data_IF_303400087383
#
_entry.id   IF_303400087383
#
_cell.length_a   1.000
_cell.length_b   1.000
_cell.length_c   1.000
_cell.angle_alpha   90.00
_cell.angle_beta   90.00
_cell.angle_gamma   90.00
#
_symmetry.space_group_name_H-M   'P 1'
#
loop_
_entity.id
_entity.type
_entity.pdbx_description
1 polymer ?
#
# COMPACT_ATOMS: atom_id res chain seq x y z
N UNK A 1 -16.83 -4.68 -8.07
CA UNK A 1 -15.42 -4.24 -6.98
C UNK A 1 -15.31 -5.67 -6.32
N UNK A 2 -14.21 -6.03 -6.51
CA UNK A 2 -12.85 -7.11 -5.92
C UNK A 2 -11.81 -6.96 -5.05
N UNK A 3 -12.00 -7.42 -3.55
CA UNK A 3 -10.98 -7.23 -2.88
C UNK A 3 -9.72 -8.09 -2.97
N UNK A 4 -8.55 -7.63 -2.67
CA UNK A 4 -7.32 -8.97 -2.36
C UNK A 4 -7.44 -10.05 -2.41
N UNK A 5 -8.57 -9.97 -0.94
CA UNK A 5 -8.95 -10.66 -0.18
C UNK A 5 -9.60 -12.16 -1.21
N UNK A 6 -10.32 -11.64 -1.62
CA UNK A 6 -11.61 -12.48 -2.59
C UNK A 6 -10.86 -13.24 -4.41
N UNK A 7 -10.25 -12.02 -4.26
CA UNK A 7 -9.39 -12.61 -5.73
C UNK A 7 -7.90 -13.74 -5.33
N UNK A 8 -7.49 -13.46 -3.98
CA UNK A 8 -5.90 -14.72 -3.72
C UNK A 8 -6.59 -15.61 -3.36
N UNK A 9 -7.86 -15.31 -2.83
CA UNK A 9 -8.58 -16.40 -1.52
C UNK A 9 -8.15 -16.63 -0.12
N UNK A 10 -7.61 -15.57 0.20
CA UNK A 10 -6.41 -15.21 0.97
C UNK A 10 -7.42 -14.30 2.32
N UNK A 11 -7.19 -14.96 3.41
CA UNK A 11 -7.70 -14.36 4.57
C UNK A 11 -7.17 -13.35 5.38
N UNK A 12 -7.70 -12.29 5.69
CA UNK A 12 -7.67 -11.25 6.57
C UNK A 12 -6.94 -11.37 7.55
N UNK A 13 -7.56 -12.39 8.57
CA UNK A 13 -7.19 -12.70 9.91
C UNK A 13 -5.66 -13.30 9.85
N UNK A 14 -4.68 -13.47 8.43
CA UNK A 14 -3.63 -14.17 8.66
C UNK A 14 -2.76 -13.33 8.02
N UNK A 15 -1.44 -12.55 8.59
CA UNK A 15 -0.83 -11.58 7.71
C UNK A 15 -0.34 -12.18 6.97
N UNK A 16 -0.48 -12.47 5.53
CA UNK A 16 0.59 -13.13 4.78
C UNK A 16 0.71 -12.66 3.40
N UNK A 17 0.58 -11.27 3.35
CA UNK A 17 0.29 -10.49 1.96
C UNK A 17 2.08 -9.61 2.30
N UNK A 18 2.70 -9.70 1.39
CA UNK A 18 3.84 -8.15 1.16
C UNK A 18 3.32 -7.16 0.46
N UNK A 19 3.53 -5.70 -0.09
CA UNK A 19 3.19 -5.20 -0.94
C UNK A 19 3.99 -5.53 -1.87
N UNK A 20 4.93 -6.26 -2.19
CA UNK A 20 5.56 -6.49 -3.67
C UNK A 20 4.37 -7.72 -4.38
N UNK A 21 3.59 -8.36 -3.22
CA UNK A 21 2.57 -9.29 -4.17
C UNK A 21 1.38 -8.51 -4.41
N UNK A 22 0.82 -7.36 -3.59
CA UNK A 22 0.20 -6.41 -4.11
C UNK A 22 0.68 -5.84 -5.20
N UNK A 23 1.61 -5.55 -5.99
CA UNK A 23 2.39 -4.87 -6.54
C UNK A 23 1.95 -5.44 -7.85
N UNK A 24 2.77 -7.24 -7.63
CA UNK A 24 2.69 -7.96 -9.10
C UNK A 24 1.43 -8.05 -9.38
N UNK A 25 0.18 -8.50 -8.60
CA UNK A 25 -1.00 -8.23 -8.15
C UNK A 25 -1.86 -7.19 -9.38
N UNK A 26 -1.71 -5.88 -8.89
CA UNK A 26 -2.27 -5.21 -9.83
C UNK A 26 -1.54 -4.83 -11.21
N UNK A 27 -0.17 -4.98 -11.68
CA UNK A 27 0.55 -5.30 -12.34
C UNK A 27 -0.09 -6.09 -13.59
N UNK A 28 -0.23 -7.37 -13.18
CA UNK A 28 -0.93 -8.94 -13.66
C UNK A 28 -2.56 -7.75 -13.95
N UNK A 29 -3.55 -7.12 -13.43
CA UNK A 29 -4.80 -7.11 -13.71
C UNK A 29 -4.63 -5.85 -14.53
N UNK A 30 -3.84 -4.83 -14.03
CA UNK A 30 -4.33 -3.41 -14.86
C UNK A 30 -3.40 -3.24 -15.81
N UNK A 31 -2.82 -4.11 -16.26
CA UNK A 31 -1.55 -3.84 -17.35
C UNK A 31 -1.02 -2.10 -17.35
N UNK A 32 -1.23 -1.62 -15.90
CA UNK A 32 -0.85 0.01 -15.89
C UNK A 32 0.02 0.70 -14.91
N UNK A 33 1.52 0.68 -15.43
CA UNK A 33 2.48 1.59 -14.48
C UNK A 33 1.62 2.57 -14.11
N UNK A 34 0.49 3.07 -14.30
CA UNK A 34 0.11 4.15 -13.54
C UNK A 34 -0.56 3.39 -11.85
N UNK A 35 -1.19 2.44 -12.41
CA UNK A 35 -2.01 1.87 -11.61
C UNK A 35 -0.66 1.31 -9.89
N UNK A 36 0.27 1.02 -10.67
CA UNK A 36 1.63 0.41 -9.96
C UNK A 36 1.99 1.72 -8.97
N UNK A 37 2.41 2.58 -9.84
CA UNK A 37 2.59 4.12 -8.56
C UNK A 37 1.77 4.13 -7.89
N UNK A 38 0.21 4.13 -8.05
CA UNK A 38 -0.27 4.54 -7.23
C UNK A 38 -0.86 3.82 -6.06
N UNK A 39 -0.74 1.91 -6.51
CA UNK A 39 -0.55 0.93 -5.16
C UNK A 39 0.52 1.41 -4.53
N UNK A 40 2.02 2.03 -4.75
CA UNK A 40 3.09 2.18 -4.39
C UNK A 40 2.67 3.55 -3.13
N UNK A 41 2.15 4.70 -3.65
CA UNK A 41 1.81 5.79 -3.00
C UNK A 41 0.79 5.53 -1.57
N UNK A 42 0.19 3.96 -1.71
CA UNK A 42 -0.77 3.98 -0.35
C UNK A 42 -0.06 2.78 0.24
N UNK A 43 1.15 2.23 -0.36
CA UNK A 43 2.22 1.65 0.61
C UNK A 43 2.80 2.75 1.49
N UNK A 44 3.81 3.63 0.85
CA UNK A 44 4.51 4.49 1.91
C UNK A 44 3.10 5.34 2.28
N UNK A 45 1.95 5.56 2.13
CA UNK A 45 1.32 6.33 2.87
C UNK A 45 0.66 6.18 3.88
N UNK A 46 0.12 4.12 4.48
CA UNK A 46 0.17 3.55 5.64
C UNK A 46 1.61 3.63 6.07
N UNK A 47 2.28 3.18 5.59
CA UNK A 47 4.00 3.41 6.54
C UNK A 47 3.83 4.41 7.21
N UNK A 48 3.90 5.71 6.24
CA UNK A 48 4.32 7.19 7.18
C UNK A 48 3.33 7.38 8.41
N UNK A 49 1.80 7.21 7.73
CA UNK A 49 0.62 7.39 8.49
C UNK A 49 0.60 6.78 9.28
N UNK A 50 1.01 5.77 9.77
CA UNK A 50 0.95 4.66 10.93
C UNK A 50 -0.14 3.28 10.56
N UNK A 51 -0.74 3.30 9.24
CA UNK A 51 -1.77 2.88 9.06
C UNK A 51 -1.62 1.06 9.34
N UNK A 52 -1.12 0.23 10.19
CA UNK A 52 -1.02 -1.11 10.11
C UNK A 52 -2.30 -1.95 10.01
N UNK A 53 -3.55 -1.49 10.15
CA UNK A 53 -4.36 -2.49 10.02
C UNK A 53 -4.50 -2.40 8.13
N UNK A 54 -3.18 -2.49 7.35
CA UNK A 54 -3.45 -2.58 5.82
C UNK A 54 -3.54 -3.90 5.47
N UNK A 55 -4.68 -4.42 5.88
CA UNK A 55 -4.62 -6.07 5.74
C UNK A 55 -5.60 -5.99 3.93
N UNK A 56 -5.68 -7.64 3.26
CA UNK A 56 -5.90 -8.00 2.03
C UNK A 56 -7.30 -7.19 1.76
N UNK A 57 -8.18 -6.90 2.74
CA UNK A 57 -9.79 -6.66 2.45
C UNK A 57 -9.75 -4.83 2.25
N UNK A 58 -8.55 -3.97 2.48
CA UNK A 58 -8.14 -2.73 2.46
C UNK A 58 -7.80 -2.23 1.01
N UNK A 59 -7.63 -3.24 0.06
CA UNK A 59 -7.41 -3.22 -1.28
C UNK A 59 -8.21 -3.74 -1.94
N UNK A 60 -8.70 -2.82 -3.23
CA UNK A 60 -9.75 -3.42 -4.15
C UNK A 60 -9.30 -2.91 -5.62
N UNK A 61 -10.30 -4.03 -6.90
CA UNK A 61 -10.10 -3.41 -8.16
C UNK A 61 -11.82 -3.18 -8.42
N UNK A 62 -11.43 -2.29 -9.54
CA UNK A 62 -12.95 -2.18 -10.11
C UNK A 62 -12.49 -2.06 -11.53
N UNK A 63 -13.47 -3.15 -12.38
CA UNK A 63 -13.76 -3.53 -13.22
C UNK A 63 -14.17 -2.20 -14.22
N UNK A 64 -13.92 -1.93 -15.07
CA UNK A 64 -14.25 -0.54 -16.10
C UNK A 64 -14.66 -1.08 -17.37
N UNK A 65 -15.86 -1.13 -17.47
CA UNK A 65 -17.03 -1.99 -18.48
C UNK A 65 -16.54 -1.15 -19.60
N UNK A 66 -16.62 -0.06 -19.68
CA UNK A 66 -16.45 1.18 -20.77
C UNK A 66 -15.41 1.07 -21.46
N UNK A 67 -14.26 0.50 -20.66
CA UNK A 67 -12.80 0.59 -21.01
C UNK A 67 -12.44 -1.19 -20.88
N UNK A 68 -13.46 -2.14 -20.70
CA UNK A 68 -13.32 -3.25 -20.58
C UNK A 68 -11.73 -3.49 -19.76
N UNK A 69 -11.20 -3.16 -18.80
CA UNK A 69 -10.24 -3.23 -17.71
C UNK A 69 -10.23 -3.02 -16.70
N UNK A 70 -9.49 -3.71 -15.90
CA UNK A 70 -9.32 -3.41 -14.57
C UNK A 70 -8.35 -2.10 -13.96
N UNK A 71 -9.07 -1.80 -13.16
CA UNK A 71 -8.52 -0.44 -12.81
C UNK A 71 -8.36 -0.35 -11.10
N UNK A 72 -6.92 0.14 -10.15
CA UNK A 72 -7.49 -0.06 -9.31
C UNK A 72 -8.45 1.12 -8.62
N UNK A 73 -9.06 0.61 -7.50
CA UNK A 73 -9.95 1.17 -6.83
C UNK A 73 -9.84 2.38 -6.10
N UNK A 74 -10.43 3.54 -5.72
CA UNK A 74 -9.83 4.56 -4.71
C UNK A 74 -9.50 4.12 -3.79
N UNK A 75 -8.39 4.54 -2.83
CA UNK A 75 -7.92 4.42 -1.35
C UNK A 75 -9.41 4.55 -0.45
N UNK A 76 -9.44 3.67 0.81
CA UNK A 76 -10.28 3.64 1.60
C UNK A 76 -10.10 3.00 2.46
N UNK A 77 -10.59 3.25 3.88
CA UNK A 77 -10.35 3.04 5.42
C UNK A 77 -8.97 3.12 5.79
N UNK A 78 -8.65 4.72 5.55
CA UNK A 78 -7.40 4.68 5.97
C UNK A 78 -7.53 5.65 7.42
N UNK A 79 -6.76 5.01 8.31
CA UNK A 79 -6.72 5.38 9.60
C UNK A 79 -5.56 5.14 10.59
N UNK A 80 -4.91 6.10 11.22
CA UNK A 80 -4.38 5.43 12.16
C UNK A 80 -4.36 4.55 13.21
N UNK A 81 -3.80 3.59 13.15
CA UNK A 81 -4.12 1.96 13.52
C UNK A 81 -2.99 1.42 14.09
N UNK A 82 -3.01 0.55 15.31
CA UNK A 82 -2.35 -0.28 15.87
C UNK A 82 -3.04 -1.54 15.30
N UNK A 83 -2.81 -2.17 14.39
CA UNK A 83 -2.72 -4.11 14.16
C UNK A 83 -2.57 -4.64 15.46
N UNK A 84 -3.20 -6.11 15.43
CA UNK A 84 -3.31 -7.09 16.79
C UNK A 84 -1.82 -7.31 16.99
N UNK A 85 -1.38 -7.22 16.42
CA UNK A 85 0.54 -7.43 16.98
C UNK A 85 1.19 -6.30 16.95
N UNK A 86 0.94 -5.15 16.81
CA UNK A 86 1.95 -3.85 16.35
C UNK A 86 2.69 -4.23 15.07
N UNK A 87 2.14 -4.96 14.39
CA UNK A 87 3.05 -5.05 12.97
C UNK A 87 2.47 -4.66 12.09
N UNK A 88 2.45 -3.86 10.36
CA UNK A 88 1.53 -3.83 9.63
C UNK A 88 0.97 -5.10 8.95
N UNK A 89 -0.07 -5.65 8.70
CA UNK A 89 -0.86 -6.45 8.48
C UNK A 89 -0.66 -6.89 6.82
N UNK A 90 -0.13 -5.96 6.08
CA UNK A 90 1.01 -6.40 5.03
C UNK A 90 2.22 -5.88 4.77
N UNK A 91 3.00 -6.78 4.80
CA UNK A 91 3.96 -6.69 5.21
C UNK A 91 5.28 -5.86 3.69
N UNK A 92 6.48 -4.89 3.87
CA UNK A 92 7.05 -4.02 3.36
C UNK A 92 8.18 -4.58 3.24
N UNK A 93 8.84 -5.73 1.96
CA UNK A 93 10.25 -6.65 1.45
C UNK A 93 10.09 -7.29 3.49
N UNK A 94 9.28 -7.77 3.54
CA UNK A 94 9.44 -8.68 5.05
C UNK A 94 9.79 -7.86 6.45
N UNK A 95 9.68 -6.68 6.21
CA UNK A 95 9.61 -6.06 6.84
C UNK A 95 7.84 -5.94 7.97
N UNK A 96 7.03 -6.36 8.55
CA UNK A 96 6.16 -5.57 9.06
C UNK A 96 5.99 -4.39 10.59
N UNK A 97 7.02 -4.98 11.16
CA UNK A 97 7.09 -3.94 12.41
C UNK A 97 7.27 -2.21 12.21
N UNK A 98 8.57 -2.39 10.99
CA UNK A 98 9.09 -0.99 11.13
C UNK A 98 9.78 -0.58 9.74
N UNK A 99 8.96 -0.65 8.81
CA UNK A 99 9.62 -0.27 7.36
C UNK A 99 10.48 0.85 7.11
N UNK A 100 11.02 1.02 6.82
CA UNK A 100 11.74 2.34 6.60
C UNK A 100 12.09 2.88 4.92
N UNK A 101 12.33 3.70 4.65
CA UNK A 101 12.91 4.47 3.04
C UNK A 101 13.41 3.06 2.80
N UNK A 102 14.32 2.48 2.78
CA UNK A 102 14.94 1.12 2.66
C UNK A 102 13.90 0.26 1.72
N UNK A 103 13.07 -0.18 2.19
CA UNK A 103 12.34 -1.26 2.44
C UNK A 103 11.25 -0.48 1.31
N UNK A 104 10.93 0.82 1.56
CA UNK A 104 9.89 1.16 0.87
C UNK A 104 10.52 1.25 -0.91
N UNK A 105 11.58 1.97 -0.90
CA UNK A 105 12.49 2.34 -2.31
C UNK A 105 12.41 0.55 -2.70
N UNK A 106 13.15 -0.24 -2.04
CA UNK A 106 13.20 -1.38 -2.33
C UNK A 106 12.11 -1.97 -3.35
N UNK A 107 10.77 -2.04 -2.50
CA UNK A 107 9.26 -2.72 -2.87
C UNK A 107 9.21 -2.20 -4.23
N UNK A 108 9.30 -0.48 -4.00
CA UNK A 108 8.47 0.55 -5.54
C UNK A 108 9.80 -0.10 -6.70
N UNK A 109 11.00 -0.44 -6.27
CA UNK A 109 12.32 -0.70 -7.30
C UNK A 109 12.38 -1.88 -7.90
N UNK A 110 11.85 -2.97 -7.16
CA UNK A 110 11.45 -3.90 -7.58
C UNK A 110 10.12 -4.78 -8.50
N UNK A 111 9.38 -3.73 -8.18
CA UNK A 111 7.94 -3.50 -8.82
C UNK A 111 8.15 -2.55 -10.21
N UNK A 112 9.57 -2.04 -10.57
CA UNK A 112 9.58 -1.89 -12.13
C UNK A 112 9.37 0.10 -12.14
N UNK A 113 8.97 0.10 -10.91
CA UNK A 113 9.67 1.86 -10.11
C UNK A 113 10.96 1.96 -10.79
N UNK A 114 11.46 3.20 -11.17
CA UNK A 114 12.63 3.94 -11.41
C UNK A 114 13.14 4.68 -9.84
N UNK A 115 14.19 4.03 -9.92
CA UNK A 115 14.78 4.08 -8.67
C UNK A 115 14.14 6.10 -7.45
N UNK A 116 14.63 6.65 -8.79
CA UNK A 116 14.84 8.09 -8.14
C UNK A 116 12.93 8.69 -8.11
N UNK A 117 12.25 7.46 -9.00
CA UNK A 117 10.68 7.78 -9.20
C UNK A 117 10.01 7.87 -7.65
N UNK A 118 10.81 6.54 -7.12
CA UNK A 118 10.16 6.02 -5.82
C UNK A 118 10.51 6.23 -4.96
N UNK A 119 12.23 7.02 -4.66
CA UNK A 119 12.73 8.10 -3.77
C UNK A 119 12.03 8.98 -3.48
N UNK A 120 11.26 9.68 -4.95
CA UNK A 120 10.49 11.20 -5.10
C UNK A 120 9.20 10.67 -4.64
N UNK A 121 8.41 9.74 -4.81
CA UNK A 121 7.32 9.82 -4.48
C UNK A 121 6.93 9.41 -2.85
N UNK A 122 7.87 8.49 -2.37
CA UNK A 122 8.21 8.09 -0.79
C UNK A 122 8.58 9.90 -0.48
N UNK A 123 9.27 10.54 -0.28
CA UNK A 123 9.73 11.95 -0.07
C UNK A 123 8.17 12.60 0.21
N UNK A 124 7.62 12.78 -1.15
CA UNK A 124 6.62 13.41 -1.40
C UNK A 124 5.36 13.31 -0.73
N UNK A 125 5.26 11.83 -0.32
CA UNK A 125 4.11 11.54 0.78
C UNK A 125 4.21 11.55 2.09
N UNK A 126 5.28 11.11 1.94
CA UNK A 126 6.17 11.26 3.97
C UNK A 126 6.22 13.04 4.08
N UNK A 127 5.97 13.65 3.50
CA UNK A 127 5.98 15.54 3.57
C UNK A 127 4.82 15.66 3.69
N UNK A 128 3.89 15.28 2.90
CA UNK A 128 2.47 15.56 3.19
C UNK A 128 1.71 15.08 4.29
N UNK A 129 2.33 13.44 4.78
CA UNK A 129 1.72 13.12 5.95
C UNK A 129 2.18 13.63 7.38
N UNK A 130 3.19 14.24 6.92
CA UNK A 130 3.86 14.61 8.29
C UNK A 130 3.52 16.04 8.33
N UNK A 131 3.01 17.11 7.29
CA UNK A 131 2.16 18.25 7.86
C UNK A 131 0.96 18.07 7.94
N UNK A 132 0.12 17.50 7.38
CA UNK A 132 -1.64 17.28 7.05
C UNK A 132 -2.37 16.51 8.29
N UNK A 133 -1.11 15.25 8.56
CA UNK A 133 -1.63 14.32 9.63
C UNK A 133 -1.08 14.48 11.28
N UNK A 134 -0.35 16.10 11.26
CA UNK A 134 0.95 16.34 12.19
C UNK A 134 0.02 15.98 13.64
N UNK A 135 -1.07 16.79 13.99
CA UNK A 135 -1.74 16.57 15.20
C UNK A 135 -2.61 15.14 15.25
N UNK A 136 -2.55 14.62 14.49
CA UNK A 136 -3.12 12.93 14.84
C UNK A 136 -1.70 12.26 15.23
N UNK A 137 -0.56 12.51 14.37
CA UNK A 137 0.50 11.55 14.80
C UNK A 137 0.86 12.05 16.21
N UNK A 138 1.27 13.19 16.49
CA UNK A 138 1.53 13.87 17.68
C UNK A 138 0.92 13.54 18.84
N UNK A 139 -0.68 13.26 18.53
CA UNK A 139 -1.53 13.14 19.42
C UNK A 139 -1.01 11.24 20.19
N UNK A 140 -0.66 10.32 19.64
CA UNK A 140 -0.30 9.43 19.83
C UNK A 140 1.61 8.70 20.05
N UNK A 141 2.43 9.87 19.90
CA UNK A 141 3.72 9.80 19.79
C UNK A 141 4.11 10.06 22.07
#
# INVERSE_FOLDING_TARGET
>A
MITVSGLLETSHRIPNLDYRDLMKLTYILTKDNRQLEEMYRRMCFNVYAHNRDDHAKNFSFLYDEENSRWILSPAYDLTYSNSIVGEHATCVSGNGKNPGVKELVGTGTAAGIAQSRAMRIAGEVEEIVAYELRGILDSYS
#
